data_IF_583875144643
#
_entry.id   IF_583875144643
#
_cell.length_a   1.000
_cell.length_b   1.000
_cell.length_c   1.000
_cell.angle_alpha   90.00
_cell.angle_beta   90.00
_cell.angle_gamma   90.00
#
_symmetry.space_group_name_H-M   'P 1'
#
loop_
_entity.id
_entity.type
_entity.pdbx_description
1 polymer ?
#
# COMPACT_ATOMS: atom_id res chain seq x y z
N UNK A 1 23.86 26.00 9.93
CA UNK A 1 23.22 25.79 8.42
C UNK A 1 22.97 24.67 8.13
N UNK A 2 22.76 23.74 7.91
CA UNK A 2 22.37 22.22 7.28
C UNK A 2 20.94 22.08 8.17
N UNK A 3 21.32 21.98 9.39
CA UNK A 3 20.08 21.54 10.14
C UNK A 3 18.80 22.76 10.45
N UNK A 4 19.72 24.19 10.00
CA UNK A 4 18.74 25.46 10.08
C UNK A 4 17.47 25.19 8.40
N UNK A 5 18.26 24.89 7.73
CA UNK A 5 17.64 24.42 6.63
C UNK A 5 16.75 23.64 6.29
N UNK A 6 17.01 22.61 7.19
CA UNK A 6 15.97 21.44 7.35
C UNK A 6 14.54 21.58 8.12
N UNK A 7 14.86 22.33 9.15
CA UNK A 7 14.00 22.95 9.90
C UNK A 7 12.93 24.21 9.22
N UNK A 8 13.78 25.17 8.49
CA UNK A 8 12.96 25.95 7.28
C UNK A 8 12.19 25.30 6.13
N UNK A 9 12.58 24.09 5.81
CA UNK A 9 12.27 23.58 4.74
C UNK A 9 10.74 22.85 5.84
N UNK A 10 11.13 22.08 6.76
CA UNK A 10 9.95 21.35 7.19
C UNK A 10 8.50 22.45 7.98
N UNK A 11 9.18 23.35 8.23
CA UNK A 11 8.25 24.17 8.57
C UNK A 11 7.83 24.65 7.38
N UNK A 12 8.04 25.06 6.27
CA UNK A 12 7.65 25.45 5.31
C UNK A 12 6.54 24.49 4.91
N UNK A 13 6.56 23.60 4.61
CA UNK A 13 5.72 22.45 4.13
C UNK A 13 4.70 22.04 4.83
N UNK A 14 4.08 22.13 6.22
CA UNK A 14 3.36 22.63 7.10
C UNK A 14 2.50 23.94 7.03
N UNK A 15 3.23 24.86 6.88
CA UNK A 15 3.08 26.27 6.59
C UNK A 15 2.13 26.53 5.15
N UNK A 16 2.29 25.26 4.62
CA UNK A 16 2.16 25.70 3.00
C UNK A 16 2.31 26.75 2.02
N UNK A 17 3.68 26.94 2.44
CA UNK A 17 4.97 28.20 2.08
C UNK A 17 5.36 27.71 1.17
N UNK A 18 4.79 27.38 -0.06
CA UNK A 18 5.91 27.02 -1.47
C UNK A 18 6.72 27.75 -2.47
N UNK A 19 7.09 28.86 -1.90
CA UNK A 19 8.14 29.91 -1.88
C UNK A 19 9.67 29.97 -2.07
N UNK A 20 9.33 28.82 -0.45
CA UNK A 20 10.13 28.04 0.00
C UNK A 20 10.91 27.29 -1.44
N UNK A 21 10.43 26.08 -2.14
CA UNK A 21 10.96 25.10 -2.64
C UNK A 21 10.87 25.74 -3.97
N UNK A 22 10.40 26.74 -5.12
CA UNK A 22 10.34 27.47 -6.12
C UNK A 22 11.87 27.53 -6.58
N UNK A 23 12.22 27.99 -6.15
CA UNK A 23 13.92 28.10 -6.24
C UNK A 23 15.22 27.64 -5.46
N UNK A 24 16.23 27.86 -5.94
CA UNK A 24 17.80 27.21 -5.05
C UNK A 24 17.39 26.57 -4.96
N UNK A 25 18.11 25.69 -3.73
CA UNK A 25 18.41 24.62 -3.12
C UNK A 25 16.99 23.64 -2.51
N UNK A 26 15.87 24.78 -1.98
CA UNK A 26 14.76 24.40 -1.95
C UNK A 26 13.95 22.75 -3.04
N UNK A 27 13.95 24.00 -4.42
CA UNK A 27 13.69 22.96 -5.95
C UNK A 27 14.19 22.26 -5.93
N UNK A 28 15.68 21.55 -5.86
CA UNK A 28 16.04 20.16 -5.88
C UNK A 28 15.93 19.30 -4.52
N UNK A 29 15.04 19.67 -3.57
CA UNK A 29 14.94 19.35 -2.13
C UNK A 29 13.33 18.68 -2.50
N UNK A 30 12.69 19.42 -3.19
CA UNK A 30 11.22 18.93 -3.43
C UNK A 30 11.14 17.77 -4.52
N UNK A 31 11.09 16.93 -4.18
CA UNK A 31 10.65 15.24 -5.16
C UNK A 31 9.00 15.48 -5.21
N UNK A 32 8.45 15.66 -4.64
CA UNK A 32 6.84 15.57 -4.48
C UNK A 32 6.06 16.85 -3.95
N UNK A 33 5.34 17.47 -4.58
CA UNK A 33 4.99 18.52 -3.80
C UNK A 33 3.35 18.73 -3.06
N UNK A 34 3.60 18.89 -1.68
CA UNK A 34 2.47 18.68 -0.93
C UNK A 34 1.60 19.70 -1.18
N UNK A 35 0.19 19.65 -1.80
CA UNK A 35 -0.56 20.39 -2.17
C UNK A 35 -1.55 20.59 -0.41
N UNK A 36 -1.80 21.71 0.01
CA UNK A 36 -2.73 21.42 1.16
C UNK A 36 -4.25 21.96 0.69
N UNK A 37 -5.08 20.76 1.01
CA UNK A 37 -6.45 21.31 0.46
C UNK A 37 -7.52 22.00 1.66
N UNK A 38 -7.19 22.37 2.43
CA UNK A 38 -7.90 22.89 3.77
C UNK A 38 -7.61 24.02 4.33
N UNK A 39 -8.20 25.41 3.49
CA UNK A 39 -7.45 26.69 4.25
C UNK A 39 -7.97 26.84 5.42
N UNK A 40 -7.44 27.47 6.51
CA UNK A 40 -7.63 27.41 7.88
C UNK A 40 -7.06 26.46 8.70
N UNK A 41 -6.93 25.60 8.27
CA UNK A 41 -6.57 24.03 9.72
C UNK A 41 -5.27 24.26 9.52
N UNK A 42 -4.78 24.24 10.68
CA UNK A 42 -3.86 23.51 11.11
C UNK A 42 -3.13 22.42 11.22
N UNK A 43 -2.43 21.47 10.74
CA UNK A 43 -1.99 20.21 10.12
C UNK A 43 -1.72 19.73 11.47
N UNK A 44 -2.11 18.12 12.15
CA UNK A 44 -1.14 17.59 13.07
C UNK A 44 -0.14 17.39 12.49
N UNK A 45 1.37 17.61 12.79
CA UNK A 45 2.19 17.30 12.35
C UNK A 45 2.96 15.63 13.44
N UNK A 46 2.88 14.19 12.61
CA UNK A 46 3.57 13.31 13.14
C UNK A 46 5.01 12.86 12.45
N UNK A 47 5.94 12.35 12.99
CA UNK A 47 7.20 11.95 12.81
C UNK A 47 7.07 10.49 12.92
N UNK A 48 8.34 9.72 12.36
CA UNK A 48 8.28 8.69 12.17
C UNK A 48 10.00 8.46 11.58
N UNK A 49 10.30 7.06 11.86
CA UNK A 49 11.76 6.29 11.63
C UNK A 49 13.02 6.64 12.73
N UNK A 50 13.68 6.59 12.74
CA UNK A 50 14.72 6.73 13.38
C UNK A 50 15.00 8.21 14.35
N UNK A 51 15.07 8.97 13.39
CA UNK A 51 14.98 10.14 13.96
C UNK A 51 13.32 10.74 14.42
N UNK A 52 12.50 10.57 14.18
CA UNK A 52 11.21 9.96 15.06
C UNK A 52 10.96 9.66 15.78
N UNK A 53 11.75 8.29 16.52
CA UNK A 53 12.06 7.74 17.70
C UNK A 53 12.64 8.48 18.20
N UNK A 54 13.63 9.20 18.22
CA UNK A 54 14.61 10.55 18.82
C UNK A 54 13.43 11.77 19.06
N UNK A 55 12.94 12.00 18.51
CA UNK A 55 11.67 13.21 18.39
C UNK A 55 10.86 13.10 19.93
N UNK A 56 10.45 11.71 19.72
CA UNK A 56 9.28 11.69 20.90
C UNK A 56 10.08 11.33 21.92
N UNK A 57 11.44 10.55 21.96
CA UNK A 57 11.90 10.11 23.40
C UNK A 57 12.57 11.72 24.41
N UNK A 58 13.03 12.49 23.33
CA UNK A 58 13.33 13.98 23.81
C UNK A 58 11.89 14.83 23.65
N UNK A 59 11.11 14.29 23.15
CA UNK A 59 9.76 15.39 23.79
C UNK A 59 9.28 14.77 25.07
N UNK A 60 9.56 13.41 25.40
CA UNK A 60 8.90 12.72 26.26
C UNK A 60 10.28 13.04 27.52
N UNK A 61 10.91 13.91 27.64
CA UNK A 61 12.15 14.00 28.54
C UNK A 61 13.16 13.11 28.62
N UNK A 62 13.30 12.27 27.79
CA UNK A 62 14.10 11.54 27.81
C UNK A 62 15.83 11.96 27.80
N UNK A 63 16.69 11.22 28.01
CA UNK A 63 18.00 12.12 27.81
C UNK A 63 18.48 11.20 26.21
N UNK A 64 19.01 12.29 25.24
CA UNK A 64 18.95 11.82 24.00
C UNK A 64 20.65 11.22 23.94
N UNK A 65 21.46 10.76 23.69
CA UNK A 65 22.70 10.52 23.05
C UNK A 65 23.59 11.97 22.81
N UNK A 66 24.74 12.03 22.90
CA UNK A 66 25.50 12.71 21.95
C UNK A 66 25.29 13.29 20.71
N UNK A 67 25.87 14.59 20.39
CA UNK A 67 25.89 14.45 18.99
C UNK A 67 27.09 13.62 17.84
N UNK A 68 26.02 13.28 17.09
CA UNK A 68 26.92 12.15 15.79
C UNK A 68 26.78 11.06 16.41
N UNK A 69 26.19 10.56 17.85
CA UNK A 69 26.32 8.88 18.11
C UNK A 69 26.29 8.10 17.07
N UNK A 70 25.02 8.15 16.15
CA UNK A 70 25.10 7.32 14.96
C UNK A 70 25.96 7.40 13.96
N UNK A 71 26.90 8.70 13.90
CA UNK A 71 27.67 9.02 12.63
C UNK A 71 26.92 9.57 11.76
N UNK A 72 25.38 10.66 12.27
CA UNK A 72 25.01 11.32 11.39
C UNK A 72 24.13 12.34 12.29
N UNK A 73 23.41 13.52 11.70
CA UNK A 73 22.63 14.67 12.26
C UNK A 73 21.43 14.13 12.95
N UNK A 74 21.10 13.01 12.88
CA UNK A 74 19.75 12.65 13.56
C UNK A 74 19.22 13.33 14.82
N UNK A 75 20.31 13.49 15.92
CA UNK A 75 19.93 13.84 17.08
C UNK A 75 19.54 15.50 17.29
N UNK A 76 20.64 15.91 16.70
CA UNK A 76 20.71 17.38 16.29
C UNK A 76 19.55 17.58 15.54
N UNK A 77 18.87 17.31 14.84
CA UNK A 77 17.92 17.35 13.76
C UNK A 77 16.62 17.20 14.95
N UNK A 78 16.56 16.08 15.65
CA UNK A 78 15.64 15.78 16.73
C UNK A 78 15.18 16.49 17.66
N UNK A 79 16.37 17.18 18.07
CA UNK A 79 16.12 17.80 19.26
C UNK A 79 16.12 19.45 18.57
N UNK A 80 16.24 19.93 17.42
CA UNK A 80 15.71 20.93 16.56
C UNK A 80 13.92 21.02 16.58
N UNK A 81 13.68 19.76 16.17
CA UNK A 81 12.42 19.70 15.71
C UNK A 81 11.71 19.62 16.98
N UNK A 82 11.70 19.11 17.87
CA UNK A 82 11.41 19.74 19.60
C UNK A 82 11.39 21.31 19.79
N UNK A 83 12.64 21.83 19.66
CA UNK A 83 12.63 23.08 19.49
C UNK A 83 11.56 23.68 18.79
N UNK A 84 11.04 23.64 17.91
CA UNK A 84 10.10 24.81 16.90
C UNK A 84 9.08 24.28 17.27
N UNK A 85 8.13 25.67 17.29
CA UNK A 85 6.83 25.82 17.85
C UNK A 85 5.64 25.02 17.07
N UNK A 86 6.31 25.30 15.83
CA UNK A 86 5.35 24.59 14.56
C UNK A 86 5.36 23.15 14.25
N UNK A 87 6.71 22.99 14.29
CA UNK A 87 6.92 21.10 14.20
C UNK A 87 6.29 20.55 15.99
N UNK A 88 6.52 21.15 16.89
CA UNK A 88 6.31 20.52 17.91
C UNK A 88 4.51 20.34 18.50
N UNK A 89 4.00 21.37 17.66
CA UNK A 89 2.39 21.96 18.23
C UNK A 89 1.89 20.32 18.48
N UNK A 90 2.06 18.81 18.09
CA UNK A 90 1.12 17.90 18.01
C UNK A 90 1.87 16.67 18.91
N UNK A 91 2.92 17.01 19.42
CA UNK A 91 3.93 15.73 19.80
C UNK A 91 3.56 15.08 20.99
N UNK A 92 2.73 15.79 21.57
CA UNK A 92 2.85 15.11 22.60
C UNK A 92 0.90 14.64 23.21
N UNK A 93 0.23 15.11 22.45
CA UNK A 93 -1.23 14.25 21.62
C UNK A 93 -1.09 13.36 20.67
N UNK A 94 -0.67 13.32 19.94
CA UNK A 94 -0.45 12.89 18.77
C UNK A 94 0.94 12.18 18.63
N UNK A 95 0.83 11.11 19.20
CA UNK A 95 1.97 9.87 19.39
C UNK A 95 1.78 8.57 18.38
N UNK A 96 2.26 8.42 17.45
CA UNK A 96 2.05 7.24 16.65
C UNK A 96 2.69 5.92 17.23
N UNK A 97 1.18 5.03 17.64
CA UNK A 97 1.68 3.73 17.97
C UNK A 97 3.01 2.87 17.65
N UNK A 98 3.74 3.08 16.42
CA UNK A 98 4.64 2.36 16.20
C UNK A 98 6.07 3.21 16.28
N UNK A 99 6.09 4.30 16.26
CA UNK A 99 7.18 5.70 16.98
C UNK A 99 8.52 5.39 15.91
N UNK A 100 9.03 4.72 15.60
CA UNK A 100 10.04 4.33 14.73
C UNK A 100 9.79 3.11 13.71
N UNK A 101 9.06 2.42 13.89
CA UNK A 101 9.01 1.20 12.61
C UNK A 101 8.65 1.02 11.17
N UNK A 102 8.07 2.91 11.26
CA UNK A 102 7.22 2.79 9.59
C UNK A 102 7.73 4.45 9.21
N UNK A 103 8.74 4.17 8.18
CA UNK A 103 8.87 5.14 7.44
C UNK A 103 7.68 5.49 6.55
N UNK A 104 6.98 5.93 5.88
CA UNK A 104 6.28 6.33 4.84
C UNK A 104 7.20 5.95 3.53
N UNK A 105 8.56 6.08 3.81
CA UNK A 105 9.43 5.06 2.29
C UNK A 105 9.37 3.97 2.68
N UNK A 106 9.62 3.62 3.85
CA UNK A 106 9.49 2.32 4.41
C UNK A 106 8.48 1.36 4.50
N UNK A 107 6.97 1.67 4.64
CA UNK A 107 6.08 1.50 4.35
C UNK A 107 5.92 1.25 2.58
N UNK A 108 6.38 2.55 1.65
CA UNK A 108 6.14 1.95 0.25
C UNK A 108 7.31 1.14 0.28
N UNK A 109 8.10 1.19 0.45
CA UNK A 109 9.07 0.26 -0.23
C UNK A 109 9.31 -1.45 0.30
N UNK A 110 8.54 -1.33 1.37
CA UNK A 110 8.75 -2.71 2.36
C UNK A 110 7.34 -3.30 2.14
N UNK A 111 6.08 -2.58 1.98
CA UNK A 111 4.93 -3.12 1.60
C UNK A 111 4.30 -2.97 -0.03
N UNK A 112 4.95 -2.27 -0.58
CA UNK A 112 4.99 -2.41 -1.88
C UNK A 112 5.66 -3.85 -2.89
N UNK A 113 4.71 -4.80 -2.99
CA UNK A 113 5.13 -5.69 -3.73
C UNK A 113 5.06 -5.34 -5.16
N UNK A 114 5.73 -5.53 -6.82
CA UNK A 114 5.10 -5.19 -7.59
C UNK A 114 4.91 -6.43 -8.53
N UNK A 115 4.31 -6.44 -8.81
CA UNK A 115 3.45 -7.81 -10.02
C UNK A 115 3.93 -7.48 -11.84
N UNK A 116 4.70 -8.08 -12.27
CA UNK A 116 5.51 -7.83 -13.17
C UNK A 116 4.43 -8.59 -14.49
N UNK A 117 4.79 -8.91 -16.04
CA UNK A 117 4.12 -8.67 -17.15
C UNK A 117 3.22 -9.72 -17.15
N UNK A 118 3.01 -10.60 -16.24
CA UNK A 118 2.09 -11.76 -16.59
C UNK A 118 1.12 -11.71 -15.54
N UNK A 119 0.22 -10.72 -15.30
CA UNK A 119 -0.87 -10.19 -14.77
C UNK A 119 -1.92 -10.28 -15.52
N UNK A 120 -3.02 -10.42 -14.84
CA UNK A 120 -4.01 -10.43 -16.15
C UNK A 120 -5.17 -9.01 -16.03
N UNK A 121 -4.95 -8.09 -16.67
CA UNK A 121 -5.29 -6.54 -16.76
C UNK A 121 -5.76 -6.46 -18.18
N UNK A 122 -7.52 -6.51 -18.65
CA UNK A 122 -7.69 -6.70 -19.85
C UNK A 122 -7.43 -5.31 -20.15
N UNK A 123 -7.90 -4.41 -19.24
CA UNK A 123 -8.37 -3.03 -19.61
C UNK A 123 -7.82 -1.69 -18.59
N UNK A 124 -6.50 -1.37 -18.51
CA UNK A 124 -5.62 -0.62 -17.75
C UNK A 124 -6.28 0.59 -17.02
N UNK A 125 -7.35 0.94 -17.76
CA UNK A 125 -8.89 2.05 -17.29
C UNK A 125 -9.07 1.95 -15.46
N UNK A 126 -9.27 0.58 -15.38
CA UNK A 126 -9.73 -0.24 -14.04
C UNK A 126 -8.42 0.25 -12.91
N UNK A 127 -7.72 0.89 -13.55
CA UNK A 127 -6.18 1.32 -12.40
C UNK A 127 -6.46 2.70 -12.06
N UNK A 128 -6.18 3.42 -10.99
CA UNK A 128 -5.61 2.86 -9.59
C UNK A 128 -7.16 2.27 -8.77
N UNK A 129 -6.59 1.52 -8.32
CA UNK A 129 -7.98 0.95 -7.27
C UNK A 129 -7.05 1.56 -5.83
N UNK A 130 -8.04 2.11 -4.88
CA UNK A 130 -7.56 2.50 -3.66
C UNK A 130 -8.55 1.82 -2.65
N UNK A 131 -8.14 1.20 -1.27
CA UNK A 131 -8.76 1.04 -0.13
C UNK A 131 -9.16 -0.23 -0.67
N UNK A 132 -8.65 -1.08 -1.65
CA UNK A 132 -10.39 -2.18 -1.68
C UNK A 132 -9.55 -3.28 -0.74
N UNK A 133 -10.74 -3.65 0.14
CA UNK A 133 -11.30 -4.44 1.22
C UNK A 133 -10.80 -5.92 0.80
N UNK A 134 -9.95 -7.03 1.40
CA UNK A 134 -9.83 -7.78 1.52
C UNK A 134 -10.92 -8.63 1.77
N UNK A 135 -11.35 -9.99 1.21
CA UNK A 135 -12.69 -10.16 1.87
C UNK A 135 -12.89 -11.61 2.03
N UNK A 136 -11.49 -12.32 1.78
CA UNK A 136 -11.19 -13.48 1.50
C UNK A 136 -10.13 -13.97 1.51
N UNK A 137 -9.67 -15.16 1.98
CA UNK A 137 -8.36 -16.05 1.65
C UNK A 137 -8.88 -17.22 1.36
N UNK A 138 -8.77 -17.33 0.31
CA UNK A 138 -8.98 -19.01 -0.13
C UNK A 138 -7.64 -19.65 -0.44
N UNK A 139 -7.85 -21.44 0.02
CA UNK A 139 -7.27 -22.04 -1.25
C UNK A 139 -7.36 -22.10 -2.49
N UNK A 140 -6.18 -22.71 -3.47
CA UNK A 140 -6.44 -22.94 -5.07
C UNK A 140 -7.46 -23.66 -5.12
N UNK A 141 -8.11 -24.87 -4.55
CA UNK A 141 -8.52 -25.42 -4.77
C UNK A 141 -10.32 -25.49 -4.00
N UNK A 142 -10.23 -24.04 -3.58
CA UNK A 142 -11.53 -23.75 -2.88
C UNK A 142 -12.81 -24.52 -3.26
N UNK A 143 -13.88 -24.27 -2.92
CA UNK A 143 -14.96 -25.16 -3.40
C UNK A 143 -15.96 -23.95 -3.79
N UNK A 144 -17.19 -23.95 -4.36
CA UNK A 144 -17.94 -22.95 -4.92
C UNK A 144 -18.54 -22.44 -3.81
N UNK A 145 -19.06 -22.66 -2.93
CA UNK A 145 -19.47 -21.93 -1.68
C UNK A 145 -18.48 -21.34 -0.99
N UNK A 146 -17.32 -21.36 -0.73
CA UNK A 146 -16.19 -20.45 -0.45
C UNK A 146 -16.33 -19.29 -1.41
N UNK A 147 -16.21 -19.65 -2.70
CA UNK A 147 -16.56 -18.38 -3.76
C UNK A 147 -17.36 -17.41 -3.42
N UNK A 148 -18.72 -18.36 -3.35
CA UNK A 148 -20.06 -17.53 -3.46
C UNK A 148 -20.16 -16.84 -2.13
N UNK A 149 -19.16 -16.92 -0.80
CA UNK A 149 -19.24 -16.27 0.40
C UNK A 149 -18.58 -15.61 0.08
N UNK A 150 -17.63 -15.47 -0.41
CA UNK A 150 -16.79 -13.71 -0.81
C UNK A 150 -17.17 -13.26 -1.53
N UNK A 151 -18.06 -13.43 -3.11
CA UNK A 151 -18.68 -12.42 -3.92
C UNK A 151 -19.92 -11.94 -2.61
N UNK A 152 -20.42 -13.01 -2.18
CA UNK A 152 -21.33 -11.81 -1.56
C UNK A 152 -20.66 -10.70 -0.05
N UNK A 153 -19.58 -10.89 0.26
CA UNK A 153 -19.28 -9.86 0.19
C UNK A 153 -18.79 -8.90 -0.65
N UNK A 154 -18.17 -9.02 -2.18
CA UNK A 154 -18.34 -8.10 -2.60
C UNK A 154 -19.71 -7.69 -3.14
N UNK A 155 -20.58 -8.20 -3.55
CA UNK A 155 -21.91 -7.45 -3.53
C UNK A 155 -22.65 -6.51 -2.67
N UNK A 156 -22.00 -6.94 -1.34
CA UNK A 156 -22.58 -5.84 -0.07
C UNK A 156 -21.71 -4.44 -0.08
N UNK A 157 -20.58 -4.65 -0.96
CA UNK A 157 -19.45 -3.24 -1.33
C UNK A 157 -20.14 -2.64 -2.30
N UNK A 158 -19.75 -1.46 -2.53
CA UNK A 158 -19.99 -0.84 -3.80
C UNK A 158 -18.65 -0.05 -4.96
N UNK A 159 -17.89 -0.85 -4.38
CA UNK A 159 -16.65 -0.46 -5.43
C UNK A 159 -16.08 -1.60 -5.57
N UNK A 160 -15.72 -2.49 -5.23
CA UNK A 160 -15.00 -3.62 -5.51
C UNK A 160 -14.67 -4.79 -4.18
N UNK A 161 -13.39 -5.81 -4.32
CA UNK A 161 -13.14 -5.86 -3.28
C UNK A 161 -11.83 -6.77 -3.94
N UNK A 162 -11.36 -7.13 -3.21
CA UNK A 162 -9.80 -8.15 -3.08
C UNK A 162 -10.11 -9.51 -2.57
N UNK A 163 -9.38 -10.61 -3.23
CA UNK A 163 -9.64 -12.21 -2.93
C UNK A 163 -7.98 -12.48 -2.77
N UNK A 164 -7.78 -13.07 -1.61
CA UNK A 164 -6.17 -13.57 -2.19
C UNK A 164 -6.36 -15.08 -2.21
N UNK A 165 -5.62 -15.70 -3.13
CA UNK A 165 -5.63 -17.03 -3.29
C UNK A 165 -4.04 -17.92 -3.10
N UNK A 166 -4.49 -18.47 -1.62
CA UNK A 166 -3.77 -19.60 -1.43
C UNK A 166 -3.09 -20.63 -1.82
N UNK A 167 -1.68 -20.84 -2.24
CA UNK A 167 -0.96 -21.86 -2.69
C UNK A 167 0.62 -22.19 -1.54
N UNK A 168 0.80 -23.07 -1.80
CA UNK A 168 2.34 -23.46 -1.27
C UNK A 168 3.46 -22.07 -1.28
N UNK A 169 3.63 -21.67 -2.38
CA UNK A 169 4.04 -20.43 -2.59
C UNK A 169 3.87 -19.69 -2.02
N UNK A 170 2.97 -19.47 -1.38
CA UNK A 170 2.02 -18.32 -0.22
C UNK A 170 3.10 -18.74 1.01
N UNK A 171 3.19 -19.49 1.48
CA UNK A 171 4.22 -19.81 2.86
C UNK A 171 5.32 -20.12 2.75
N UNK A 172 5.69 -20.67 1.67
CA UNK A 172 7.01 -21.01 1.47
C UNK A 172 7.52 -20.61 -0.07
N UNK A 173 8.52 -19.53 0.10
CA UNK A 173 9.07 -19.35 -1.50
C UNK A 173 9.66 -20.28 -2.06
N UNK A 174 10.14 -21.21 -1.52
CA UNK A 174 11.00 -22.56 -2.23
C UNK A 174 9.57 -23.18 -2.46
N UNK A 175 8.85 -22.89 -2.08
CA UNK A 175 7.75 -24.32 -2.58
C UNK A 175 7.16 -24.90 -3.68
N UNK A 176 6.71 -26.19 -3.70
CA UNK A 176 6.04 -26.29 -5.47
C UNK A 176 5.38 -25.28 -5.99
N UNK A 177 5.44 -24.36 -7.26
CA UNK A 177 4.48 -23.98 -7.99
C UNK A 177 3.23 -24.78 -8.23
N UNK A 178 2.02 -24.19 -8.42
CA UNK A 178 1.05 -24.66 -8.86
C UNK A 178 0.98 -25.55 -9.78
N UNK A 179 0.02 -26.52 -10.47
CA UNK A 179 0.21 -27.06 -11.61
C UNK A 179 -0.71 -25.76 -12.58
N UNK A 180 -0.49 -26.30 -13.58
CA UNK A 180 -1.54 -25.42 -14.50
C UNK A 180 -3.22 -26.16 -14.60
N UNK A 181 -3.06 -27.42 -14.19
CA UNK A 181 -4.21 -28.10 -13.95
C UNK A 181 -4.91 -27.55 -12.70
N UNK A 182 -4.56 -27.10 -11.27
CA UNK A 182 -5.18 -26.86 -10.45
C UNK A 182 -5.13 -25.29 -10.89
N UNK A 183 -4.43 -24.30 -11.25
CA UNK A 183 -4.89 -23.20 -11.96
C UNK A 183 -6.19 -23.20 -13.04
N UNK A 184 -6.08 -23.96 -13.90
CA UNK A 184 -6.86 -24.21 -14.74
C UNK A 184 -8.21 -24.39 -13.62
N UNK A 185 -8.64 -25.39 -13.07
CA UNK A 185 -10.00 -25.76 -11.90
C UNK A 185 -10.25 -24.92 -10.93
N UNK A 186 -9.03 -23.78 -11.05
CA UNK A 186 -9.84 -22.74 -9.88
C UNK A 186 -10.36 -21.56 -10.70
N UNK A 187 -9.49 -21.32 -11.89
CA UNK A 187 -10.20 -20.36 -13.24
C UNK A 187 -11.57 -20.65 -13.28
N UNK A 188 -12.01 -22.39 -13.47
CA UNK A 188 -12.90 -22.55 -14.23
C UNK A 188 -14.17 -22.93 -13.14
N UNK A 189 -13.78 -22.94 -12.06
CA UNK A 189 -14.91 -22.99 -10.79
C UNK A 189 -15.51 -21.41 -10.59
N UNK A 190 -14.25 -20.48 -10.55
CA UNK A 190 -14.75 -18.71 -10.49
C UNK A 190 -15.73 -18.64 -11.88
N UNK A 191 -15.50 -18.89 -13.16
CA UNK A 191 -16.26 -18.67 -13.96
C UNK A 191 -17.45 -19.36 -13.55
N UNK A 192 -17.83 -20.66 -13.04
CA UNK A 192 -19.25 -21.43 -13.15
C UNK A 192 -19.93 -20.41 -12.03
N UNK A 193 -19.25 -19.48 -11.16
CA UNK A 193 -19.61 -19.05 -9.72
C UNK A 193 -19.98 -17.91 -10.34
N UNK A 194 -19.51 -16.84 -11.38
CA UNK A 194 -19.07 -15.58 -11.52
C UNK A 194 -20.35 -15.76 -12.76
N UNK A 195 -20.56 -17.15 -13.30
CA UNK A 195 -22.01 -16.97 -14.74
C UNK A 195 -23.51 -17.42 -13.22
N UNK A 196 -23.19 -17.98 -11.80
CA UNK A 196 -24.20 -17.68 -11.20
C UNK A 196 -24.85 -16.51 -10.85
N UNK A 197 -24.05 -15.48 -10.31
CA UNK A 197 -23.82 -14.53 -9.41
C UNK A 197 -22.54 -13.07 -10.42
N UNK A 198 -23.37 -12.97 -11.20
CA UNK A 198 -22.06 -11.97 -11.84
C UNK A 198 -22.01 -10.69 -10.97
N UNK A 199 -20.96 -10.07 -11.54
CA UNK A 199 -20.22 -8.65 -10.77
C UNK A 199 -21.33 -8.09 -11.58
N UNK A 200 -21.61 -6.52 -10.30
CA UNK A 200 -22.25 -5.68 -10.90
C UNK A 200 -21.24 -4.96 -11.95
N UNK A 201 -22.05 -4.13 -13.19
CA UNK A 201 -20.89 -2.93 -13.67
C UNK A 201 -20.10 -1.73 -12.91
N UNK A 202 -20.27 -1.63 -12.05
CA UNK A 202 -19.56 -1.14 -10.99
C UNK A 202 -18.41 -1.39 -10.09
N UNK A 203 -18.61 -3.13 -9.70
CA UNK A 203 -17.58 -3.49 -9.07
C UNK A 203 -16.47 -3.96 -9.58
N UNK A 204 -15.49 -3.77 -9.26
CA UNK A 204 -14.07 -4.93 -9.46
C UNK A 204 -13.66 -5.89 -8.84
N UNK A 205 -13.24 -7.21 -9.32
CA UNK A 205 -12.90 -8.21 -8.42
C UNK A 205 -11.22 -8.35 -8.55
N UNK A 206 -10.30 -8.12 -7.44
CA UNK A 206 -9.35 -8.18 -7.76
C UNK A 206 -8.56 -10.04 -7.06
N UNK A 207 -7.97 -10.59 -7.83
CA UNK A 207 -7.28 -11.80 -7.31
C UNK A 207 -5.64 -11.58 -7.17
N UNK A 208 -5.37 -12.08 -5.97
CA UNK A 208 -4.19 -11.69 -5.71
C UNK A 208 -3.52 -13.57 -5.42
N UNK A 209 -2.32 -13.71 -6.01
CA UNK A 209 -1.53 -14.92 -6.16
C UNK A 209 -0.39 -15.04 -6.24
N UNK A 210 0.61 -16.03 -5.20
CA UNK A 210 1.71 -15.99 -5.19
C UNK A 210 2.09 -16.85 -6.25
N UNK A 211 1.89 -17.51 -6.82
CA UNK A 211 2.43 -18.46 -8.23
C UNK A 211 2.20 -16.94 -9.60
N UNK A 212 3.16 -17.49 -10.20
CA UNK A 212 2.94 -16.86 -11.57
C UNK A 212 2.21 -17.54 -12.71
N UNK A 213 1.19 -17.07 -12.32
CA UNK A 213 -0.15 -17.55 -12.94
C UNK A 213 -1.35 -15.96 -13.38
N UNK A 214 -1.09 -15.22 -13.46
CA UNK A 214 -1.98 -13.98 -14.06
C UNK A 214 -2.92 -14.38 -14.56
N UNK A 215 -2.15 -14.23 -16.08
CA UNK A 215 -3.07 -14.07 -17.71
C UNK A 215 -3.52 -15.66 -17.39
N UNK A 216 -2.91 -16.47 -17.01
CA UNK A 216 -3.73 -18.22 -17.08
C UNK A 216 -4.78 -17.99 -16.62
N UNK A 217 -4.86 -17.77 -15.27
CA UNK A 217 -6.25 -17.75 -14.18
C UNK A 217 -7.37 -16.88 -14.32
N UNK A 218 -6.60 -15.42 -15.08
CA UNK A 218 -7.64 -14.87 -15.25
C UNK A 218 -8.13 -14.77 -16.74
N UNK A 219 -7.34 -15.76 -17.60
CA UNK A 219 -8.16 -16.15 -18.95
C UNK A 219 -9.41 -17.42 -18.59
N UNK A 220 -8.52 -18.05 -17.49
CA UNK A 220 -9.56 -19.39 -17.42
C UNK A 220 -11.03 -18.11 -16.68
N UNK A 221 -11.12 -17.47 -15.75
CA UNK A 221 -12.08 -17.07 -15.14
C UNK A 221 -13.09 -16.26 -15.56
N UNK A 222 -12.45 -15.86 -16.79
CA UNK A 222 -13.34 -14.42 -17.83
C UNK A 222 -13.81 -15.73 -19.23
N UNK A 223 -13.52 -16.99 -19.33
CA UNK A 223 -13.56 -17.56 -20.12
C UNK A 223 -12.97 -17.10 -21.50
N UNK A 224 -11.64 -16.88 -21.44
CA UNK A 224 -11.36 -16.12 -22.70
C UNK A 224 -11.43 -14.67 -22.58
N UNK A 225 -12.00 -14.04 -22.15
CA UNK A 225 -12.72 -12.74 -22.05
C UNK A 225 -14.46 -12.52 -23.10
N UNK A 226 -15.06 -13.75 -22.64
CA UNK A 226 -16.05 -13.59 -23.25
C UNK A 226 -17.34 -13.77 -22.44
N UNK A 227 -16.69 -13.34 -21.01
CA UNK A 227 -17.04 -12.59 -20.15
C UNK A 227 -17.01 -11.22 -19.45
N UNK A 228 -18.23 -10.18 -19.71
CA UNK A 228 -17.82 -8.25 -19.85
C UNK A 228 -17.85 -8.41 -18.15
N UNK A 229 -16.32 -9.67 -17.56
CA UNK A 229 -16.30 -9.28 -16.00
C UNK A 229 -15.15 -7.77 -15.86
N UNK A 230 -15.14 -7.14 -15.01
CA UNK A 230 -13.72 -6.31 -14.24
C UNK A 230 -13.23 -6.91 -13.41
N UNK A 231 -12.21 -7.81 -14.09
CA UNK A 231 -11.73 -8.61 -13.46
C UNK A 231 -10.05 -8.47 -13.06
N UNK A 232 -9.30 -8.62 -12.49
CA UNK A 232 -8.03 -8.38 -12.10
C UNK A 232 -6.71 -9.44 -11.57
N UNK A 233 -6.10 -9.96 -11.94
CA UNK A 233 -5.39 -10.77 -11.33
C UNK A 233 -3.96 -10.38 -11.23
N UNK A 234 -3.87 -10.09 -10.02
CA UNK A 234 -2.29 -9.89 -9.80
C UNK A 234 -1.52 -10.87 -9.43
N UNK A 235 -0.38 -11.30 -10.20
CA UNK A 235 0.44 -13.05 -9.53
C UNK A 235 1.93 -12.24 -9.16
N UNK A 236 2.55 -13.41 -8.59
CA UNK A 236 3.84 -13.13 -7.83
C UNK A 236 3.58 -12.24 -6.67
N UNK A 237 2.79 -12.35 -6.19
CA UNK A 237 2.52 -11.51 -4.26
C UNK A 237 2.43 -12.69 -3.68
N UNK A 238 3.54 -12.65 -2.38
CA UNK A 238 3.19 -12.97 -1.66
C UNK A 238 1.78 -13.15 -0.51
N UNK A 239 1.75 -13.93 0.26
CA UNK A 239 0.66 -13.76 1.35
C UNK A 239 1.07 -12.43 2.13
N UNK A 240 0.03 -11.88 2.31
CA UNK A 240 0.01 -11.23 3.42
C UNK A 240 -1.32 -10.72 4.21
N UNK A 241 -1.03 -10.59 5.51
CA UNK A 241 -2.30 -10.70 6.25
C UNK A 241 -2.80 -9.47 7.05
N UNK A 242 -3.13 -9.05 5.76
CA UNK A 242 -4.12 -7.18 5.60
C UNK A 242 -5.39 -7.32 5.28
N UNK A 243 -5.76 -6.21 5.75
CA UNK A 243 -7.19 -6.04 5.81
C UNK A 243 -7.79 -5.27 4.10
N UNK A 244 -6.81 -4.16 3.50
CA UNK A 244 -6.81 -3.78 2.61
C UNK A 244 -5.59 -3.70 1.39
N UNK A 245 -6.16 -3.33 0.31
CA UNK A 245 -4.43 -3.19 -0.71
C UNK A 245 -4.84 -1.94 -1.59
N UNK A 246 -4.21 -1.44 -1.93
CA UNK A 246 -3.88 -0.37 -3.12
C UNK A 246 -3.16 -1.05 -4.18
N UNK A 247 -3.93 -1.23 -5.29
CA UNK A 247 -3.44 -1.17 -6.68
C UNK A 247 -2.92 -0.38 -7.29
N UNK A 248 -2.14 0.15 -7.79
CA UNK A 248 -1.33 1.53 -8.31
C UNK A 248 -1.95 1.80 -9.79
N UNK A 249 -1.13 2.75 -10.34
CA UNK A 249 -1.43 2.87 -12.29
C UNK A 249 -0.62 1.77 -12.79
N UNK A 250 -1.30 1.26 -13.54
CA UNK A 250 -0.06 0.43 -14.73
C UNK A 250 0.79 1.28 -15.17
N UNK A 251 2.37 0.58 -15.46
CA UNK A 251 3.51 1.31 -16.09
C UNK A 251 4.31 0.31 -17.13
N UNK A 252 4.40 0.06 -18.09
CA UNK A 252 4.99 -0.85 -18.86
C UNK A 252 4.58 -2.16 -18.45
N UNK A 253 3.32 -2.38 -18.13
CA UNK A 253 2.56 -3.93 -17.65
C UNK A 253 3.71 -4.34 -16.39
N UNK A 254 3.81 -3.37 -15.45
CA UNK A 254 4.36 -3.32 -14.29
C UNK A 254 3.21 -2.37 -13.07
N UNK A 255 2.54 -2.98 -11.89
CA UNK A 255 1.63 -2.59 -11.23
C UNK A 255 2.26 -2.56 -9.83
N UNK A 256 2.55 -1.15 -9.00
CA UNK A 256 2.51 -1.15 -7.61
C UNK A 256 1.50 -1.84 -6.92
N UNK A 257 1.75 -2.78 -6.03
CA UNK A 257 0.82 -3.00 -5.02
C UNK A 257 1.05 -2.95 -3.47
N UNK A 258 0.47 -2.06 -2.91
CA UNK A 258 0.67 -1.63 -1.22
C UNK A 258 -0.26 -2.57 -0.16
N UNK A 259 -0.30 -3.30 1.07
CA UNK A 259 -0.76 -3.80 1.44
C UNK A 259 -0.45 -3.19 2.87
N UNK A 260 -1.97 -3.25 3.26
CA UNK A 260 -2.28 -2.29 5.35
C UNK A 260 -3.53 -2.72 5.42
N UNK A 261 -3.55 -2.38 6.91
CA UNK A 261 -4.39 -2.58 8.21
C UNK A 261 -3.70 -3.86 8.82
N UNK A 262 -2.56 -4.47 8.70
CA UNK A 262 -1.97 -5.50 9.39
C UNK A 262 -2.48 -5.64 10.39
N UNK A 263 -2.90 -7.22 11.04
CA UNK A 263 -3.00 -7.80 12.27
C UNK A 263 -1.60 -8.45 13.19
#
# INVERSE_FOLDING_TARGET
RILDFYIKALEAMVMGTYNFFDQGIGRIHEQVRFEWSCPGMMPVVTFSGGVGELIYQHAAGETLPGTTYFGDLGIDLARRVVASPVLAAGLGEFVPENRGRATVYGLALHSTDISGTTLYLPDTDMLPLRDLPILARLPLNADSEEWLRALELLHKGSCGGCVQLISELSWDPNGKPSSLAEIKAAGQRLTAVLKERPLTGKQTLVLVISDNAGKTLGSYATNWGQLPLRLIVIDEIPDRHAHFVNIGRCLNNIVPVSFYGMN
#
